data_IF_568551097176
#
_entry.id   IF_568551097176
#
_cell.length_a   1.000
_cell.length_b   1.000
_cell.length_c   1.000
_cell.angle_alpha   90.00
_cell.angle_beta   90.00
_cell.angle_gamma   90.00
#
_symmetry.space_group_name_H-M   'P 1'
#
loop_
_entity.id
_entity.type
_entity.pdbx_description
1 polymer ?
#
# COMPACT_ATOMS: atom_id res chain seq x y z
N UNK A 1 -40.05 -4.76 11.91
CA UNK A 1 -38.77 -5.50 11.95
C UNK A 1 -38.25 -6.10 12.77
N UNK A 2 -37.87 -7.40 13.27
CA UNK A 2 -37.55 -8.04 14.23
C UNK A 2 -35.72 -7.60 14.25
N UNK A 3 -35.06 -7.41 15.41
CA UNK A 3 -34.00 -7.23 15.45
C UNK A 3 -33.16 -8.34 16.60
N UNK A 4 -32.35 -9.40 16.13
CA UNK A 4 -32.12 -10.31 16.91
C UNK A 4 -30.56 -9.82 17.24
N UNK A 5 -29.66 -9.86 18.79
CA UNK A 5 -28.23 -9.91 18.72
C UNK A 5 -27.68 -11.09 18.74
N UNK A 6 -27.01 -11.26 18.24
CA UNK A 6 -26.26 -11.98 18.25
C UNK A 6 -24.65 -12.07 19.16
N UNK A 7 -24.26 -12.46 20.60
CA UNK A 7 -23.49 -11.91 21.22
C UNK A 7 -22.56 -12.93 22.36
N UNK A 8 -21.74 -13.02 22.70
CA UNK A 8 -20.90 -13.41 23.92
C UNK A 8 -20.49 -12.28 24.53
N UNK A 9 -19.76 -13.14 25.70
CA UNK A 9 -19.26 -12.37 26.93
C UNK A 9 -17.69 -11.65 26.16
N UNK A 10 -17.02 -12.28 25.21
CA UNK A 10 -15.82 -11.88 24.32
C UNK A 10 -16.17 -12.15 22.85
N UNK A 11 -14.83 -12.34 22.46
CA UNK A 11 -15.29 -12.22 20.83
C UNK A 11 -15.09 -13.90 20.53
N UNK A 12 -14.24 -14.46 21.29
CA UNK A 12 -14.58 -16.11 20.80
C UNK A 12 -15.98 -16.82 21.55
N UNK A 13 -16.36 -15.97 22.61
CA UNK A 13 -17.90 -16.82 22.71
C UNK A 13 -18.54 -15.98 21.52
N UNK A 14 -18.47 -14.95 21.37
CA UNK A 14 -20.11 -14.51 20.31
C UNK A 14 -19.28 -15.21 18.98
N UNK A 15 -18.17 -15.16 18.38
CA UNK A 15 -17.67 -15.82 17.74
C UNK A 15 -18.41 -17.40 17.31
N UNK A 16 -18.26 -17.73 18.59
CA UNK A 16 -18.96 -19.43 19.07
C UNK A 16 -20.68 -19.22 18.76
N UNK A 17 -21.56 -18.17 19.16
CA UNK A 17 -22.56 -18.01 19.08
C UNK A 17 -23.22 -17.82 17.71
N UNK A 18 -22.11 -16.78 16.86
CA UNK A 18 -22.22 -16.66 15.03
C UNK A 18 -22.44 -18.14 14.42
N UNK A 19 -21.09 -19.14 15.19
CA UNK A 19 -21.54 -20.59 14.72
C UNK A 19 -22.28 -21.45 14.49
N UNK A 20 -23.09 -21.41 16.14
CA UNK A 20 -24.04 -22.22 16.73
C UNK A 20 -25.68 -21.44 15.24
N UNK A 21 -25.46 -20.19 15.14
CA UNK A 21 -26.44 -19.43 14.25
C UNK A 21 -26.43 -19.96 13.11
N UNK A 22 -25.24 -20.40 12.36
CA UNK A 22 -24.79 -20.38 11.21
C UNK A 22 -25.79 -21.69 10.97
N UNK A 23 -25.13 -22.85 11.85
CA UNK A 23 -25.35 -24.19 12.25
C UNK A 23 -26.80 -24.19 12.40
N UNK A 24 -27.82 -23.74 13.03
CA UNK A 24 -29.61 -23.29 13.10
C UNK A 24 -30.11 -23.13 11.73
N UNK A 25 -29.56 -22.33 10.55
CA UNK A 25 -29.98 -22.53 9.38
C UNK A 25 -29.37 -23.62 8.22
N UNK A 26 -28.05 -23.70 8.66
CA UNK A 26 -27.62 -24.64 7.63
C UNK A 26 -26.40 -25.04 8.37
N UNK A 27 -26.34 -27.03 8.24
CA UNK A 27 -25.51 -27.95 8.78
C UNK A 27 -24.05 -26.97 8.70
N UNK A 28 -23.61 -26.98 10.01
CA UNK A 28 -22.08 -26.59 9.28
C UNK A 28 -21.13 -28.38 9.59
N UNK A 29 -20.56 -29.07 8.59
CA UNK A 29 -19.38 -29.47 8.83
C UNK A 29 -18.04 -30.11 8.22
N UNK A 30 -17.76 -27.91 8.45
CA UNK A 30 -16.31 -27.38 8.26
C UNK A 30 -16.40 -26.29 9.55
N UNK A 31 -15.08 -26.81 10.30
CA UNK A 31 -14.50 -25.15 10.98
C UNK A 31 -13.39 -24.95 10.79
N UNK A 32 -13.50 -23.67 10.82
CA UNK A 32 -12.32 -23.32 10.77
C UNK A 32 -11.47 -21.96 12.55
N UNK A 33 -10.19 -22.83 12.74
CA UNK A 33 -10.30 -21.94 14.04
C UNK A 33 -8.69 -20.86 14.24
N UNK A 34 -9.28 -19.83 14.43
CA UNK A 34 -7.94 -18.96 14.57
C UNK A 34 -7.82 -18.39 15.21
N UNK A 35 -6.61 -17.50 15.60
CA UNK A 35 -6.49 -17.12 17.31
C UNK A 35 -7.26 -15.56 16.88
N UNK A 36 -7.67 -15.50 18.39
CA UNK A 36 -8.46 -14.09 18.78
C UNK A 36 -8.10 -12.99 18.60
N UNK A 37 -6.68 -13.04 18.74
CA UNK A 37 -5.85 -11.72 19.60
C UNK A 37 -4.46 -11.85 18.43
N UNK A 38 -4.12 -12.82 17.76
CA UNK A 38 -2.86 -12.64 16.82
C UNK A 38 -3.54 -13.36 15.67
N UNK A 39 -4.61 -13.85 14.94
CA UNK A 39 -4.59 -14.08 13.73
C UNK A 39 -5.73 -13.67 13.33
N UNK A 40 -5.35 -12.12 12.99
CA UNK A 40 -6.37 -11.21 12.55
C UNK A 40 -6.41 -11.32 10.54
N UNK A 41 -5.15 -11.21 10.35
CA UNK A 41 -4.93 -11.62 9.24
C UNK A 41 -5.08 -13.27 8.95
N UNK A 42 -5.23 -13.99 9.68
CA UNK A 42 -5.73 -15.30 9.70
C UNK A 42 -6.46 -15.51 9.26
N UNK A 43 -7.57 -14.98 10.24
CA UNK A 43 -9.16 -14.86 10.23
C UNK A 43 -9.54 -14.22 8.70
N UNK A 44 -9.03 -13.16 8.27
CA UNK A 44 -9.30 -12.69 6.83
C UNK A 44 -9.29 -13.19 5.47
N UNK A 45 -7.53 -13.99 6.12
CA UNK A 45 -6.73 -14.96 4.92
C UNK A 45 -7.86 -15.92 4.57
N UNK A 46 -8.76 -16.46 5.52
CA UNK A 46 -9.79 -17.51 5.14
C UNK A 46 -11.46 -17.38 4.97
N UNK A 47 -11.62 -16.11 4.93
CA UNK A 47 -13.01 -15.95 5.21
C UNK A 47 -13.59 -16.24 3.87
N UNK A 48 -13.40 -16.08 2.87
CA UNK A 48 -13.16 -15.95 1.86
C UNK A 48 -13.99 -17.46 1.48
N UNK A 49 -13.33 -18.55 2.17
CA UNK A 49 -13.12 -19.96 1.56
C UNK A 49 -14.24 -20.39 2.59
N UNK A 50 -14.41 -20.08 3.68
CA UNK A 50 -15.10 -20.29 5.07
C UNK A 50 -17.41 -19.84 4.38
N UNK A 51 -16.23 -18.63 3.70
CA UNK A 51 -18.16 -18.23 3.31
C UNK A 51 -18.50 -18.73 1.86
N UNK A 52 -17.65 -19.48 0.83
CA UNK A 52 -17.88 -20.22 -0.42
C UNK A 52 -18.07 -21.91 0.41
N UNK A 53 -17.47 -22.14 0.88
CA UNK A 53 -17.57 -23.82 1.36
C UNK A 53 -18.62 -23.86 2.75
N UNK A 54 -19.42 -22.65 3.37
CA UNK A 54 -20.23 -22.91 4.26
C UNK A 54 -19.83 -23.43 5.59
N UNK A 55 -18.62 -23.07 5.80
CA UNK A 55 -17.69 -23.11 6.91
C UNK A 55 -18.02 -22.14 7.92
N UNK A 56 -17.97 -22.75 9.44
CA UNK A 56 -17.46 -21.47 10.85
C UNK A 56 -16.32 -21.01 10.62
N UNK A 57 -16.23 -19.95 10.49
CA UNK A 57 -14.85 -19.41 11.45
C UNK A 57 -15.16 -18.91 12.78
N UNK A 58 -14.07 -19.67 14.14
CA UNK A 58 -14.49 -20.05 15.08
C UNK A 58 -13.27 -19.54 15.84
N UNK A 59 -13.64 -18.38 16.47
CA UNK A 59 -12.44 -17.54 17.54
C UNK A 59 -11.57 -18.39 18.49
N UNK A 60 -10.12 -18.77 18.89
CA UNK A 60 -9.85 -19.29 19.66
C UNK A 60 -8.73 -18.46 20.46
N UNK A 61 -8.31 -18.79 21.70
CA UNK A 61 -6.80 -17.86 22.37
C UNK A 61 -5.57 -19.13 21.86
N UNK A 62 -5.74 -19.81 20.64
CA UNK A 62 -4.91 -20.59 20.08
C UNK A 62 -4.26 -21.85 20.91
N UNK A 63 -4.37 -22.15 22.03
CA UNK A 63 -4.18 -22.99 23.12
C UNK A 63 -5.55 -24.30 23.13
N UNK A 64 -7.13 -23.70 23.28
CA UNK A 64 -8.04 -24.36 23.87
C UNK A 64 -9.83 -24.08 22.73
N UNK A 65 -10.42 -24.71 22.35
CA UNK A 65 -11.35 -24.74 22.02
C UNK A 65 -12.40 -24.98 23.23
N UNK A 66 -14.03 -24.37 23.72
CA UNK A 66 -14.98 -24.73 24.43
C UNK A 66 -15.97 -25.79 24.37
N UNK A 67 -15.72 -26.29 22.90
CA UNK A 67 -16.37 -27.59 22.41
C UNK A 67 -15.60 -28.55 21.80
N UNK A 68 -16.31 -29.55 20.97
CA UNK A 68 -16.05 -30.82 20.32
C UNK A 68 -15.87 -30.42 18.60
N UNK A 69 -14.66 -30.70 18.19
CA UNK A 69 -14.98 -31.23 16.84
C UNK A 69 -14.76 -32.35 16.06
N UNK A 70 -15.48 -33.53 17.07
CA UNK A 70 -15.69 -34.44 16.59
C UNK A 70 -16.78 -34.44 15.62
N UNK A 71 -16.69 -35.05 14.62
CA UNK A 71 -17.70 -35.43 13.27
C UNK A 71 -17.51 -34.28 11.89
N UNK A 72 -16.64 -33.26 12.40
CA UNK A 72 -16.13 -32.25 12.15
C UNK A 72 -15.37 -32.16 11.11
N UNK A 73 -14.98 -32.05 9.83
CA UNK A 73 -13.59 -31.49 9.43
C UNK A 73 -13.42 -30.38 10.05
N UNK A 74 -11.83 -30.07 10.48
CA UNK A 74 -11.34 -29.11 11.15
C UNK A 74 -10.09 -28.51 10.28
N UNK A 75 -9.84 -27.23 10.40
CA UNK A 75 -8.21 -26.60 10.45
C UNK A 75 -8.17 -25.42 10.98
N UNK A 76 -6.67 -25.79 11.48
CA UNK A 76 -6.25 -24.88 12.17
C UNK A 76 -5.21 -23.78 11.40
N UNK A 77 -6.07 -22.04 11.26
CA UNK A 77 -5.39 -21.04 10.72
C UNK A 77 -4.74 -20.25 11.48
N UNK A 78 -3.25 -20.47 11.04
CA UNK A 78 -2.46 -19.67 11.73
C UNK A 78 -1.19 -20.96 11.66
N UNK A 79 -0.07 -19.94 12.23
CA UNK A 79 1.20 -20.75 12.53
C UNK A 79 1.36 -20.85 14.24
N UNK A 80 3.29 -21.85 14.60
CA UNK A 80 2.74 -22.33 15.46
C UNK A 80 2.65 -21.23 16.99
N UNK A 81 3.20 -19.94 16.66
CA UNK A 81 3.05 -19.06 17.23
C UNK A 81 1.59 -18.54 17.73
N UNK A 82 0.59 -18.59 16.90
CA UNK A 82 -0.80 -18.24 17.17
C UNK A 82 -1.42 -19.66 17.16
N UNK A 83 -1.46 -20.70 16.73
CA UNK A 83 -2.01 -21.71 16.91
C UNK A 83 -1.41 -23.08 17.53
N UNK A 84 -1.18 -23.16 19.13
CA UNK A 84 -0.63 -24.19 19.26
C UNK A 84 -1.12 -25.57 18.83
N UNK A 85 0.26 -26.82 18.71
CA UNK A 85 0.47 -27.93 18.62
C UNK A 85 -0.67 -28.62 18.89
N UNK A 86 -0.69 -28.53 20.30
CA UNK A 86 -1.50 -29.17 21.63
C UNK A 86 -2.93 -29.01 21.28
N UNK A 87 -3.45 -28.01 20.75
CA UNK A 87 -4.96 -27.51 19.91
C UNK A 87 -5.05 -27.95 18.73
N UNK A 88 -3.77 -28.18 18.07
CA UNK A 88 -3.72 -28.64 16.45
C UNK A 88 -4.15 -30.19 16.70
N UNK A 89 -3.66 -30.90 17.33
CA UNK A 89 -3.85 -32.29 17.75
C UNK A 89 -5.16 -33.13 18.50
N UNK A 90 -5.30 -31.87 19.38
CA UNK A 90 -6.51 -32.44 20.49
C UNK A 90 -8.14 -32.23 19.78
N UNK A 91 -7.78 -31.37 18.54
CA UNK A 91 -8.79 -30.87 17.74
C UNK A 91 -8.74 -31.44 16.15
N UNK A 92 -7.69 -32.35 16.42
CA UNK A 92 -7.43 -32.97 15.00
C UNK A 92 -7.68 -32.49 13.98
N UNK A 93 -7.46 -31.03 13.84
CA UNK A 93 -7.38 -29.95 12.95
C UNK A 93 -6.12 -30.45 11.68
N UNK A 94 -6.29 -29.73 10.37
CA UNK A 94 -5.12 -29.72 9.61
C UNK A 94 -4.90 -27.94 9.72
N UNK A 95 -3.53 -28.30 9.89
CA UNK A 95 -3.19 -27.23 10.16
C UNK A 95 -2.83 -25.93 8.84
N UNK A 96 -2.81 -24.88 8.69
CA UNK A 96 -2.84 -23.93 7.63
C UNK A 96 -2.21 -22.58 7.83
N UNK A 97 -0.92 -22.74 8.05
CA UNK A 97 -0.26 -21.53 8.61
C UNK A 97 1.34 -21.95 8.08
N UNK A 98 2.18 -20.30 8.33
CA UNK A 98 3.18 -20.54 8.30
C UNK A 98 3.99 -19.11 9.21
N UNK A 99 5.11 -19.00 9.36
CA UNK A 99 6.01 -17.69 10.14
C UNK A 99 5.21 -16.44 10.06
N UNK A 100 5.01 -16.28 8.76
CA UNK A 100 4.27 -15.29 8.45
C UNK A 100 3.18 -15.25 8.28
N UNK A 101 2.00 -14.07 8.18
CA UNK A 101 0.66 -13.91 7.23
C UNK A 101 1.10 -14.04 5.94
N UNK A 102 1.81 -14.06 5.15
CA UNK A 102 1.70 -14.13 4.20
C UNK A 102 1.86 -15.66 3.90
N UNK A 103 2.83 -16.30 4.49
CA UNK A 103 3.11 -17.81 4.51
C UNK A 103 1.52 -18.51 5.04
N UNK A 104 1.04 -17.67 5.67
CA UNK A 104 -0.52 -18.60 6.35
C UNK A 104 -1.06 -18.39 4.77
N UNK A 105 -1.47 -17.23 4.10
CA UNK A 105 -2.44 -16.54 3.00
C UNK A 105 -1.86 -17.93 1.93
N UNK A 106 -1.08 -17.66 1.36
CA UNK A 106 -0.51 -18.77 0.33
C UNK A 106 -0.94 -20.25 0.50
N UNK A 107 -0.87 -20.62 1.91
CA UNK A 107 -0.97 -22.12 2.61
C UNK A 107 -2.38 -22.59 2.25
N UNK A 108 -3.67 -20.99 2.24
CA UNK A 108 -4.77 -21.43 2.10
C UNK A 108 -5.09 -20.99 0.82
N UNK A 109 -4.34 -20.54 0.30
CA UNK A 109 -4.51 -20.45 -1.16
C UNK A 109 -4.13 -21.60 -1.70
N UNK A 110 -3.12 -22.10 -1.97
CA UNK A 110 -2.71 -23.53 -2.57
C UNK A 110 -3.60 -24.66 -1.88
N UNK A 111 -4.22 -24.31 -0.83
CA UNK A 111 -5.32 -26.01 -0.09
C UNK A 111 -6.69 -25.63 -1.06
N UNK A 112 -6.98 -24.26 -1.31
CA UNK A 112 -8.18 -24.57 -1.84
C UNK A 112 -8.60 -23.77 -3.31
N UNK A 113 -7.56 -22.88 -4.20
CA UNK A 113 -7.83 -22.17 -4.57
C UNK A 113 -6.72 -22.73 -6.02
N UNK A 114 -6.22 -24.50 -5.71
CA UNK A 114 -4.93 -24.85 -6.78
C UNK A 114 -5.04 -24.81 -7.97
N UNK A 115 -6.27 -23.90 -8.78
CA UNK A 115 -6.08 -23.55 -10.10
C UNK A 115 -6.99 -22.43 -10.60
N UNK A 116 -6.87 -21.75 -9.45
CA UNK A 116 -7.24 -19.99 -10.05
C UNK A 116 -6.45 -19.38 -10.48
N UNK A 117 -6.96 -18.66 -11.26
CA UNK A 117 -6.46 -17.33 -12.80
C UNK A 117 -6.96 -16.70 -12.49
N UNK A 118 -7.73 -16.10 -11.36
CA UNK A 118 -8.28 -14.43 -11.20
C UNK A 118 -8.67 -14.54 -9.35
N UNK A 119 -7.40 -13.46 -9.62
CA UNK A 119 -7.29 -13.48 -8.11
C UNK A 119 -7.47 -12.06 -7.06
N UNK A 120 -7.92 -11.68 -6.27
CA UNK A 120 -8.11 -10.32 -5.41
C UNK A 120 -6.61 -10.10 -4.47
N UNK A 121 -6.35 -8.97 -4.92
CA UNK A 121 -5.19 -8.52 -3.80
C UNK A 121 -5.76 -7.20 -2.81
N UNK A 122 -5.23 -7.34 -1.55
CA UNK A 122 -5.51 -6.44 -0.70
C UNK A 122 -4.21 -6.29 0.50
N UNK A 123 -3.89 -4.96 0.54
CA UNK A 123 -2.93 -4.44 1.74
C UNK A 123 -2.92 -5.31 3.06
N UNK A 124 -1.85 -6.05 3.41
CA UNK A 124 -1.42 -7.01 3.93
C UNK A 124 -1.87 -6.54 5.99
N UNK A 125 -1.43 -5.35 5.98
CA UNK A 125 -1.67 -4.32 6.91
C UNK A 125 -2.92 -3.34 7.42
N UNK A 126 -3.23 -3.18 6.25
CA UNK A 126 -4.67 -2.66 6.71
C UNK A 126 -5.88 -3.77 6.02
N UNK A 127 -6.05 -4.08 7.24
CA UNK A 127 -6.93 -5.13 6.67
C UNK A 127 -8.62 -5.28 6.50
N UNK A 128 -8.83 -3.67 6.92
CA UNK A 128 -10.23 -3.39 6.32
C UNK A 128 -10.74 -3.55 5.11
N UNK A 129 -9.55 -3.42 4.06
CA UNK A 129 -10.09 -3.24 2.92
C UNK A 129 -10.32 -5.06 2.42
N UNK A 130 -9.18 -5.82 2.70
CA UNK A 130 -9.31 -7.04 2.99
C UNK A 130 -10.52 -7.99 3.52
N UNK A 131 -10.76 -7.17 4.52
CA UNK A 131 -12.69 -7.79 5.23
C UNK A 131 -13.57 -7.55 4.15
N UNK A 132 -13.78 -6.58 3.74
CA UNK A 132 -14.44 -5.83 2.99
C UNK A 132 -14.25 -6.69 1.66
N UNK A 133 -13.28 -6.99 1.18
CA UNK A 133 -13.53 -7.36 -0.38
C UNK A 133 -13.21 -9.48 0.13
N UNK A 134 -13.58 -9.78 0.73
CA UNK A 134 -13.44 -11.22 1.39
C UNK A 134 -15.11 -11.67 0.69
N UNK A 135 -16.21 -10.86 0.50
CA UNK A 135 -17.41 -11.24 0.38
C UNK A 135 -17.55 -11.56 -1.26
N UNK A 136 -16.40 -10.86 -1.88
CA UNK A 136 -16.50 -10.48 -3.17
C UNK A 136 -15.70 -11.99 -3.89
N UNK A 137 -14.59 -12.67 -2.64
CA UNK A 137 -13.49 -13.43 -3.49
C UNK A 137 -14.06 -14.52 -3.24
N UNK A 138 -15.44 -14.97 -3.61
CA UNK A 138 -16.24 -16.27 -3.74
C UNK A 138 -14.76 -17.13 -4.64
N UNK A 139 -15.13 -16.24 -5.24
CA UNK A 139 -14.33 -16.87 -7.22
C UNK A 139 -13.10 -17.19 -6.83
N UNK A 140 -12.14 -16.13 -6.26
CA UNK A 140 -10.73 -16.26 -6.56
C UNK A 140 -10.58 -15.76 -4.64
N UNK A 141 -8.81 -16.14 -4.62
CA UNK A 141 -8.16 -15.31 -3.53
C UNK A 141 -7.65 -14.74 -3.30
N UNK A 142 -7.88 -14.40 -1.94
CA UNK A 142 -7.48 -13.39 -1.25
C UNK A 142 -5.98 -13.15 -1.17
N UNK A 143 -5.46 -12.21 -1.82
CA UNK A 143 -4.16 -12.32 -1.63
C UNK A 143 -3.30 -11.50 -0.86
N UNK A 144 -2.57 -11.24 0.05
CA UNK A 144 -2.63 -10.14 1.21
C UNK A 144 -0.62 -10.14 0.45
N UNK A 145 -0.87 -8.34 0.11
CA UNK A 145 0.49 -7.96 -0.23
C UNK A 145 1.26 -6.64 0.68
N UNK A 146 2.22 -7.11 0.10
CA UNK A 146 3.31 -5.85 0.74
C UNK A 146 4.72 -5.45 -0.43
N UNK A 147 5.23 -4.84 0.02
CA UNK A 147 6.63 -4.52 -0.54
C UNK A 147 7.74 -5.96 -0.62
N UNK A 148 7.90 -5.89 0.43
CA UNK A 148 8.93 -7.32 0.73
C UNK A 148 7.80 -9.10 0.63
N UNK A 149 6.55 -9.28 0.39
CA UNK A 149 5.73 -10.20 0.71
C UNK A 149 6.32 -10.84 -0.50
N UNK A 150 6.44 -12.47 -0.29
CA UNK A 150 6.35 -13.57 -1.58
C UNK A 150 4.91 -13.22 -2.68
N UNK A 151 5.11 -12.93 -3.48
CA UNK A 151 3.96 -12.98 -4.72
C UNK A 151 3.64 -13.85 -5.61
N UNK A 152 4.82 -15.02 -5.42
CA UNK A 152 4.89 -16.36 -6.44
C UNK A 152 3.67 -17.19 -6.47
N UNK A 153 2.61 -17.22 -5.74
CA UNK A 153 1.30 -17.10 -5.74
C UNK A 153 0.46 -16.86 -6.73
N UNK A 154 0.64 -15.77 -7.62
CA UNK A 154 0.30 -14.83 -8.51
C UNK A 154 0.66 -15.37 -9.92
N UNK A 155 1.53 -16.32 -10.35
CA UNK A 155 2.64 -16.20 -11.22
C UNK A 155 1.97 -16.75 -12.40
N UNK A 156 0.69 -17.48 -12.23
CA UNK A 156 -0.39 -18.15 -13.31
C UNK A 156 -1.42 -17.44 -13.54
N UNK A 157 -1.87 -16.00 -12.31
CA UNK A 157 -2.88 -15.07 -12.49
C UNK A 157 -3.12 -14.32 -13.98
N UNK A 158 -4.67 -14.77 -14.48
CA UNK A 158 -4.99 -14.07 -16.05
C UNK A 158 -5.34 -12.47 -15.48
N UNK A 159 -6.12 -12.38 -14.05
CA UNK A 159 -6.87 -11.55 -13.66
C UNK A 159 -6.38 -11.16 -12.21
N UNK A 160 -6.12 -9.96 -11.53
CA UNK A 160 -5.91 -9.47 -10.44
C UNK A 160 -6.51 -8.09 -10.37
N UNK A 161 -7.34 -8.30 -9.28
CA UNK A 161 -8.25 -7.29 -8.88
C UNK A 161 -7.68 -6.46 -7.56
N UNK A 162 -7.76 -5.17 -7.38
CA UNK A 162 -7.02 -4.46 -6.47
C UNK A 162 -7.84 -4.24 -5.40
N UNK A 163 -8.11 -4.85 -4.04
CA UNK A 163 -9.08 -3.81 -3.04
C UNK A 163 -8.65 -3.31 -2.47
N UNK A 164 -9.22 -1.93 -2.38
CA UNK A 164 -8.92 -0.72 -1.84
C UNK A 164 -7.45 0.02 -2.05
N UNK A 165 -6.87 0.54 -1.63
CA UNK A 165 -5.76 1.62 -2.09
C UNK A 165 -4.91 0.21 -1.31
N UNK A 166 -3.98 0.19 -2.90
CA UNK A 166 -2.41 -0.35 -2.44
C UNK A 166 -1.59 0.72 -3.18
N UNK A 167 -0.28 0.59 -2.79
CA UNK A 167 0.45 1.30 -3.55
C UNK A 167 1.11 0.65 -4.82
N UNK A 168 0.79 1.65 -5.92
CA UNK A 168 1.49 1.39 -7.16
C UNK A 168 2.47 0.46 -7.64
N UNK A 169 3.63 0.48 -6.70
CA UNK A 169 4.93 -0.17 -6.82
C UNK A 169 4.71 -1.73 -6.29
N UNK A 170 3.56 -2.04 -5.45
CA UNK A 170 3.31 -3.12 -4.91
C UNK A 170 2.58 -3.61 -6.20
N UNK A 171 1.63 -2.76 -6.43
CA UNK A 171 0.56 -3.39 -7.95
C UNK A 171 1.50 -3.80 -9.09
N UNK A 172 2.44 -3.13 -9.15
CA UNK A 172 3.46 -3.69 -10.42
C UNK A 172 4.46 -4.81 -10.07
N UNK A 173 4.74 -5.18 -8.14
CA UNK A 173 4.81 -6.32 -8.65
C UNK A 173 4.49 -7.25 -8.48
N UNK A 174 3.44 -6.80 -8.14
CA UNK A 174 2.38 -8.16 -8.38
C UNK A 174 2.06 -8.71 -10.32
N UNK A 175 2.19 -7.34 -11.16
CA UNK A 175 1.78 -8.02 -12.44
C UNK A 175 2.79 -8.04 -12.69
N UNK A 176 4.07 -7.76 -12.28
CA UNK A 176 5.80 -8.66 -13.34
C UNK A 176 5.43 -9.79 -12.63
N UNK A 177 5.17 -10.26 -11.66
CA UNK A 177 4.82 -11.52 -11.51
C UNK A 177 4.11 -12.50 -12.27
N UNK A 178 3.15 -12.07 -12.76
CA UNK A 178 1.91 -12.51 -13.81
C UNK A 178 2.37 -12.70 -15.20
N UNK A 179 3.26 -11.82 -15.75
CA UNK A 179 3.86 -11.72 -16.71
C UNK A 179 5.23 -12.24 -16.62
N UNK A 180 6.04 -12.94 -15.65
CA UNK A 180 6.80 -14.10 -15.50
C UNK A 180 8.54 -12.87 -15.32
N UNK A 181 8.00 -12.15 -14.68
CA UNK A 181 9.82 -10.86 -14.87
C UNK A 181 9.88 -11.35 -13.21
N UNK A 182 11.15 -11.48 -12.91
CA UNK A 182 11.19 -11.54 -11.19
C UNK A 182 11.54 -13.21 -11.11
N UNK A 183 12.09 -13.75 -9.91
CA UNK A 183 11.99 -14.86 -9.73
C UNK A 183 10.52 -15.31 -9.30
N UNK A 184 10.22 -15.94 -10.13
CA UNK A 184 8.43 -16.74 -10.03
C UNK A 184 8.34 -17.78 -9.21
N UNK A 185 9.65 -18.62 -8.37
CA UNK A 185 9.23 -19.23 -7.32
C UNK A 185 9.70 -18.23 -6.02
N UNK A 186 10.53 -17.40 -5.72
CA UNK A 186 10.21 -17.23 -4.07
C UNK A 186 9.65 -16.11 -4.09
N UNK A 187 8.57 -15.24 -5.40
CA UNK A 187 7.80 -14.31 -5.54
C UNK A 187 8.52 -12.83 -5.36
N UNK A 188 9.89 -13.18 -5.41
CA UNK A 188 10.44 -11.69 -4.76
C UNK A 188 11.21 -11.30 -6.46
N UNK A 189 9.98 -10.17 -6.66
CA UNK A 189 10.65 -9.56 -7.95
C UNK A 189 12.70 -9.55 -8.03
N UNK A 190 13.10 -9.92 -8.23
CA UNK A 190 14.58 -9.67 -8.22
C UNK A 190 14.72 -8.12 -8.55
N UNK A 191 14.55 -7.70 -7.48
CA UNK A 191 15.03 -5.75 -7.61
C UNK A 191 16.17 -5.87 -8.84
N UNK A 192 15.34 -5.61 -10.31
CA UNK A 192 16.39 -4.50 -10.73
C UNK A 192 17.02 -3.50 -9.91
N UNK A 193 17.95 -4.17 -9.43
CA UNK A 193 18.75 -3.76 -8.19
C UNK A 193 18.77 -1.74 -8.51
N UNK A 194 17.67 -1.18 -7.48
CA UNK A 194 17.33 -0.29 -7.90
C UNK A 194 17.97 0.30 -8.39
N UNK A 195 18.20 1.00 -9.71
CA UNK A 195 19.44 1.93 -10.09
C UNK A 195 18.88 3.02 -9.52
N UNK A 196 19.88 3.88 -8.24
CA UNK A 196 20.34 4.71 -7.70
C UNK A 196 20.92 5.49 -8.73
N UNK A 197 20.10 5.11 -9.90
CA UNK A 197 20.46 5.79 -11.27
C UNK A 197 19.62 6.95 -11.67
N UNK A 198 20.51 8.40 -11.21
CA UNK A 198 20.18 9.16 -11.36
C UNK A 198 19.99 9.38 -12.95
N UNK A 199 18.55 9.70 -13.26
CA UNK A 199 18.38 9.81 -14.15
C UNK A 199 18.13 11.33 -14.93
N UNK A 200 18.57 11.49 -15.97
CA UNK A 200 19.35 12.20 -16.82
C UNK A 200 18.45 13.16 -17.40
N UNK A 201 18.82 14.17 -18.37
CA UNK A 201 17.68 15.18 -19.25
C UNK A 201 17.13 14.25 -20.03
N UNK A 202 16.33 14.27 -20.39
CA UNK A 202 15.26 13.65 -22.12
C UNK A 202 14.41 13.16 -21.38
N UNK A 203 12.88 12.18 -22.44
CA UNK A 203 12.10 11.95 -22.74
C UNK A 203 12.04 10.30 -22.17
N UNK A 204 11.04 10.16 -20.78
CA UNK A 204 11.01 8.48 -20.77
C UNK A 204 9.65 8.64 -20.46
N UNK A 205 9.52 7.31 -21.25
CA UNK A 205 8.42 6.44 -20.80
C UNK A 205 8.15 5.50 -19.68
N UNK A 206 6.82 5.90 -19.01
CA UNK A 206 6.65 5.32 -17.77
C UNK A 206 6.32 4.11 -17.88
N UNK A 207 6.77 2.76 -16.83
CA UNK A 207 6.86 1.29 -16.95
C UNK A 207 7.27 0.94 -18.27
N UNK A 208 8.07 1.37 -19.29
CA UNK A 208 8.97 0.81 -20.22
C UNK A 208 10.27 1.31 -20.28
N UNK A 209 10.97 2.77 -19.79
CA UNK A 209 12.14 3.09 -19.95
C UNK A 209 12.26 3.48 -18.19
N UNK A 210 11.50 3.74 -17.57
CA UNK A 210 11.45 3.75 -16.16
C UNK A 210 10.52 3.63 -15.47
N UNK A 211 10.49 3.08 -13.87
CA UNK A 211 9.24 2.39 -13.48
C UNK A 211 8.20 3.49 -12.67
N UNK A 212 7.11 3.00 -12.88
CA UNK A 212 5.91 4.18 -11.71
C UNK A 212 6.67 4.13 -10.80
N UNK A 213 5.98 5.26 -9.96
CA UNK A 213 6.70 5.82 -8.56
C UNK A 213 6.58 6.99 -8.29
N UNK A 214 6.90 7.49 -7.10
CA UNK A 214 7.37 9.11 -7.01
C UNK A 214 8.86 8.94 -6.70
N UNK A 215 8.75 10.07 -7.63
CA UNK A 215 10.84 10.53 -7.95
C UNK A 215 10.91 12.19 -7.20
N UNK A 216 12.09 12.41 -6.98
CA UNK A 216 12.09 13.52 -6.78
C UNK A 216 13.39 14.07 -7.78
N UNK A 217 13.01 15.46 -8.39
CA UNK A 217 13.46 15.99 -9.60
C UNK A 217 14.61 17.08 -8.81
N UNK A 218 15.58 17.64 -9.19
CA UNK A 218 16.63 18.22 -8.66
C UNK A 218 17.57 19.10 -9.52
N UNK A 219 16.77 19.62 -9.62
CA UNK A 219 17.89 21.08 -10.53
C UNK A 219 19.51 20.89 -10.79
N UNK A 220 20.04 20.95 -11.61
CA UNK A 220 21.04 21.40 -11.82
C UNK A 220 21.86 22.39 -11.03
N UNK A 221 22.78 22.20 -10.69
CA UNK A 221 24.09 23.23 -9.85
C UNK A 221 23.69 24.50 -10.89
N UNK A 222 23.36 25.85 -10.36
CA UNK A 222 23.45 27.19 -11.46
C UNK A 222 22.51 27.33 -12.20
N UNK A 223 21.25 26.08 -12.32
CA UNK A 223 19.97 26.47 -13.27
C UNK A 223 19.05 27.13 -12.88
N UNK A 224 19.05 28.48 -12.94
CA UNK A 224 17.54 29.28 -12.59
C UNK A 224 15.92 28.52 -12.64
N UNK A 225 16.02 28.01 -14.17
CA UNK A 225 15.05 27.40 -14.58
C UNK A 225 15.19 25.75 -14.95
N UNK A 226 15.09 24.93 -14.28
CA UNK A 226 14.84 23.54 -14.49
C UNK A 226 13.37 22.92 -15.04
N UNK A 227 13.07 22.40 -15.69
CA UNK A 227 11.90 21.98 -16.41
C UNK A 227 11.30 20.54 -16.02
N UNK A 228 10.26 20.28 -15.64
CA UNK A 228 9.37 19.18 -16.32
C UNK A 228 8.26 19.22 -16.41
N UNK A 229 7.73 18.19 -17.62
CA UNK A 229 6.86 18.12 -18.04
C UNK A 229 5.74 16.40 -18.35
N UNK A 230 4.76 16.04 -17.44
CA UNK A 230 4.38 14.79 -17.57
C UNK A 230 3.32 15.05 -18.06
N UNK A 231 3.11 14.03 -19.50
CA UNK A 231 1.76 13.91 -20.38
C UNK A 231 1.12 12.37 -20.35
N UNK A 232 0.48 12.73 -21.00
CA UNK A 232 -0.30 11.03 -21.76
C UNK A 232 0.38 10.18 -22.31
N UNK A 233 0.59 11.39 -23.55
CA UNK A 233 0.83 10.58 -24.53
C UNK A 233 2.72 10.74 -24.87
N UNK A 234 3.25 10.90 -26.24
CA UNK A 234 4.51 11.67 -26.74
C UNK A 234 4.21 12.52 -27.97
N UNK A 235 2.85 12.60 -28.65
CA UNK A 235 2.91 13.68 -28.97
C UNK A 235 3.23 15.38 -29.42
N UNK A 236 3.39 15.34 -27.87
CA UNK A 236 4.19 17.26 -28.22
C UNK A 236 2.71 17.80 -28.10
N UNK A 237 1.45 17.46 -28.09
CA UNK A 237 -0.06 18.09 -28.19
C UNK A 237 -0.56 18.52 -26.61
N UNK A 238 -0.26 20.23 -26.31
CA UNK A 238 -0.76 20.55 -24.96
C UNK A 238 -1.46 20.03 -24.16
N UNK A 239 -2.86 19.27 -25.06
CA UNK A 239 -4.11 18.93 -24.67
C UNK A 239 -3.51 17.85 -23.38
N UNK A 240 -2.21 17.01 -24.11
CA UNK A 240 -1.55 15.36 -23.20
C UNK A 240 -1.23 15.79 -21.90
N UNK A 241 -0.49 17.31 -22.01
CA UNK A 241 -0.31 17.48 -20.41
C UNK A 241 -0.71 17.17 -19.03
N UNK A 242 -0.62 16.67 -18.26
CA UNK A 242 -1.11 16.58 -17.04
C UNK A 242 -0.22 17.21 -16.28
N UNK A 243 0.75 17.71 -16.12
CA UNK A 243 1.38 18.17 -15.56
C UNK A 243 2.73 18.81 -15.48
N UNK A 244 2.98 20.24 -15.28
CA UNK A 244 4.29 20.87 -15.56
C UNK A 244 4.77 22.06 -14.63
N UNK A 245 6.08 21.75 -14.35
CA UNK A 245 6.17 23.63 -14.03
C UNK A 245 7.69 23.56 -14.41
N UNK A 246 8.24 25.43 -14.28
CA UNK A 246 9.80 25.63 -14.42
C UNK A 246 9.92 25.89 -13.03
N UNK A 247 10.65 25.21 -12.50
CA UNK A 247 11.42 25.43 -10.94
C UNK A 247 13.14 25.45 -10.45
N UNK A 248 13.69 25.98 -9.46
CA UNK A 248 14.76 25.83 -8.69
C UNK A 248 14.42 25.14 -7.97
N UNK A 249 15.99 24.36 -7.19
CA UNK A 249 15.69 23.50 -6.12
C UNK A 249 14.73 21.93 -6.52
N UNK A 250 13.93 21.60 -5.92
CA UNK A 250 13.44 20.07 -5.78
C UNK A 250 12.28 20.46 -5.84
N UNK A 251 11.42 18.86 -6.94
CA UNK A 251 10.10 18.81 -7.05
C UNK A 251 9.58 17.39 -6.63
N UNK A 252 9.07 16.86 -6.34
CA UNK A 252 8.43 15.68 -6.21
C UNK A 252 7.47 15.28 -7.27
N UNK A 253 7.37 14.13 -7.61
CA UNK A 253 6.60 14.07 -8.54
C UNK A 253 6.21 12.81 -8.62
N UNK A 254 4.77 12.35 -8.14
CA UNK A 254 4.45 10.81 -8.89
C UNK A 254 4.02 10.22 -10.17
N UNK A 255 4.72 9.25 -10.69
CA UNK A 255 4.52 9.13 -12.07
C UNK A 255 3.72 7.47 -12.28
N UNK A 256 2.46 7.74 -13.37
CA UNK A 256 2.05 6.27 -13.39
C UNK A 256 2.43 5.87 -14.63
N UNK A 257 1.59 4.16 -14.52
CA UNK A 257 2.44 3.57 -16.26
C UNK A 257 1.47 4.08 -17.46
N UNK A 258 2.66 4.22 -18.32
CA UNK A 258 1.77 4.75 -19.47
C UNK A 258 1.90 6.33 -20.07
N UNK A 259 1.85 6.77 -18.72
CA UNK A 259 2.68 8.44 -18.74
C UNK A 259 3.72 8.80 -19.45
N UNK A 260 4.71 9.89 -19.72
CA UNK A 260 5.79 10.19 -20.03
C UNK A 260 6.29 11.58 -19.17
N UNK A 261 7.39 11.25 -18.63
CA UNK A 261 8.27 12.68 -18.30
C UNK A 261 9.35 12.70 -19.12
N UNK A 262 9.28 14.15 -18.99
CA UNK A 262 10.22 14.88 -20.17
C UNK A 262 10.63 15.88 -18.86
N UNK A 263 12.06 15.68 -18.44
CA UNK A 263 12.94 17.14 -17.86
C UNK A 263 14.24 17.58 -18.18
N UNK A 264 14.58 18.72 -17.77
CA UNK A 264 15.43 19.36 -18.55
C UNK A 264 16.08 19.79 -17.36
N UNK A 265 17.45 20.43 -17.61
CA UNK A 265 18.08 20.54 -16.86
C UNK A 265 18.05 20.38 -15.56
N UNK A 266 17.82 19.44 -15.00
CA UNK A 266 17.83 18.80 -14.02
C UNK A 266 17.85 17.43 -14.03
N UNK A 267 18.09 16.35 -12.92
CA UNK A 267 18.04 15.20 -12.73
C UNK A 267 16.84 14.21 -11.92
N UNK A 268 16.47 13.47 -11.81
CA UNK A 268 15.61 12.45 -11.35
C UNK A 268 16.25 11.32 -10.78
N UNK A 269 15.33 11.16 -9.28
CA UNK A 269 15.89 9.68 -8.37
C UNK A 269 14.38 9.32 -7.90
N UNK A 270 14.20 8.06 -7.60
CA UNK A 270 12.95 7.43 -7.02
C UNK A 270 13.25 8.02 -5.51
N UNK A 271 12.33 8.82 -4.78
CA UNK A 271 12.18 8.96 -3.98
C UNK A 271 12.53 8.14 -2.58
N UNK A 272 12.03 7.25 -2.82
CA UNK A 272 12.84 5.94 -1.51
C UNK A 272 14.44 5.93 -2.01
N UNK A 273 14.84 6.30 -2.51
CA UNK A 273 16.36 6.08 -2.97
C UNK A 273 17.04 7.69 -3.28
N UNK A 274 16.24 8.36 -2.74
CA UNK A 274 16.62 10.01 -2.60
C UNK A 274 16.90 10.19 -1.08
N UNK A 275 18.01 10.75 -0.92
CA UNK A 275 18.47 11.31 0.67
C UNK A 275 17.49 12.34 0.56
N UNK A 276 16.85 12.10 2.13
CA UNK A 276 16.18 13.82 2.92
C UNK A 276 16.55 15.06 2.93
N UNK A 277 16.16 15.82 2.16
CA UNK A 277 16.63 16.69 1.98
C UNK A 277 16.93 17.83 3.28
N UNK A 278 17.80 18.38 3.59
CA UNK A 278 18.08 19.16 5.08
C UNK A 278 18.01 20.65 5.01
N UNK A 279 17.61 21.28 6.21
CA UNK A 279 17.86 22.82 5.68
C UNK A 279 19.64 23.44 5.65
N UNK A 280 19.66 24.20 5.00
CA UNK A 280 21.04 24.76 4.40
C UNK A 280 21.13 25.54 5.74
N UNK A 281 21.97 26.43 6.35
CA UNK A 281 22.29 27.14 7.46
C UNK A 281 21.05 27.58 8.20
N UNK A 282 20.34 26.23 8.61
CA UNK A 282 19.05 26.69 9.10
C UNK A 282 17.86 26.90 8.61
N UNK A 283 17.64 26.53 7.11
CA UNK A 283 16.74 27.05 6.34
C UNK A 283 16.45 25.98 5.21
N UNK A 284 15.02 26.36 5.22
CA UNK A 284 14.58 25.46 3.94
C UNK A 284 14.50 26.52 2.42
N UNK A 285 15.09 26.53 2.05
CA UNK A 285 14.80 27.06 0.67
C UNK A 285 13.76 27.27 -0.72
N UNK A 286 14.35 27.68 -1.76
CA UNK A 286 13.59 26.69 -2.59
C UNK A 286 13.50 25.83 -3.26
N UNK A 287 12.38 24.80 -3.38
CA UNK A 287 12.23 23.41 -3.29
C UNK A 287 10.18 23.03 -2.81
N UNK A 288 10.85 21.77 -3.07
CA UNK A 288 9.26 20.80 -2.27
C UNK A 288 10.04 19.64 -1.29
N UNK A 289 9.35 19.90 -0.09
CA UNK A 289 9.44 19.31 1.30
C UNK A 289 8.72 18.45 1.84
N UNK A 290 8.79 17.40 1.64
CA UNK A 290 7.42 16.32 2.36
C UNK A 290 7.47 16.39 3.81
N UNK A 291 6.52 16.62 4.13
CA UNK A 291 5.95 16.94 5.74
C UNK A 291 6.18 15.70 6.35
N UNK A 292 6.60 15.65 7.40
CA UNK A 292 7.20 14.42 8.29
C UNK A 292 8.33 13.46 8.19
N UNK A 293 8.70 13.75 6.86
CA UNK A 293 9.97 13.35 6.12
C UNK A 293 10.99 14.36 6.63
N UNK A 294 10.73 15.50 6.01
CA UNK A 294 12.34 16.74 5.91
C UNK A 294 11.79 17.67 6.81
N UNK A 295 10.53 18.41 6.89
CA UNK A 295 9.97 19.20 7.76
C UNK A 295 9.02 18.53 8.58
N UNK A 296 9.02 18.31 9.90
CA UNK A 296 7.86 18.29 10.78
C UNK A 296 6.63 18.61 10.54
N UNK A 297 5.60 17.89 11.31
CA UNK A 297 4.69 18.73 10.99
C UNK A 297 4.17 19.84 12.11
N UNK A 298 3.52 21.12 11.71
CA UNK A 298 3.39 22.17 12.74
C UNK A 298 3.03 23.43 11.72
N UNK A 299 3.06 24.41 13.00
CA UNK A 299 2.98 25.83 12.09
C UNK A 299 4.54 26.30 12.37
N UNK A 300 4.62 27.64 11.30
CA UNK A 300 5.60 27.76 10.36
C UNK A 300 5.77 28.94 10.24
N UNK A 301 6.77 29.89 10.02
CA UNK A 301 6.87 31.05 9.64
C UNK A 301 7.86 31.38 8.12
N UNK A 302 7.54 31.58 7.34
CA UNK A 302 7.99 31.47 6.23
C UNK A 302 8.54 33.12 5.68
N UNK A 303 9.55 33.10 5.09
CA UNK A 303 9.77 34.27 4.57
C UNK A 303 10.25 35.01 3.70
N UNK A 304 9.89 35.85 2.30
CA UNK A 304 9.96 35.99 1.02
C UNK A 304 11.41 36.34 1.20
N UNK A 305 11.75 36.32 -0.41
CA UNK A 305 13.35 36.63 -0.93
C UNK A 305 12.86 37.96 -1.87
N UNK A 306 11.69 37.69 -2.41
CA UNK A 306 11.47 39.03 -3.59
C UNK A 306 9.80 39.45 -3.10
N UNK A 307 9.36 40.74 -4.00
CA UNK A 307 7.99 40.81 -4.08
C UNK A 307 7.29 39.54 -3.86
N UNK A 308 7.62 38.75 -5.01
CA UNK A 308 6.74 37.57 -6.17
C UNK A 308 7.14 36.34 -5.23
N UNK A 309 7.48 36.26 -4.16
CA UNK A 309 7.57 35.13 -3.24
C UNK A 309 6.59 34.36 -3.19
N UNK A 310 6.17 32.63 -3.56
CA UNK A 310 5.31 31.69 -3.47
C UNK A 310 5.53 30.56 -2.80
N UNK A 311 4.11 29.82 -2.05
CA UNK A 311 4.47 29.05 -0.94
C UNK A 311 3.17 28.07 -2.00
N UNK A 312 3.34 26.75 -1.39
CA UNK A 312 1.94 26.17 -2.02
C UNK A 312 2.09 24.68 -0.69
N UNK A 313 0.78 24.09 -0.33
CA UNK A 313 0.62 23.26 0.45
C UNK A 313 -0.32 22.25 -0.47
N UNK A 314 0.42 20.66 -0.24
CA UNK A 314 -0.27 19.94 -1.20
C UNK A 314 -0.45 18.68 -0.33
N UNK A 315 -1.22 18.06 -0.54
CA UNK A 315 -1.84 16.62 -0.33
C UNK A 315 -1.13 15.32 -0.87
N UNK A 316 -1.10 15.17 -2.10
CA UNK A 316 0.13 14.92 -3.51
C UNK A 316 1.18 15.41 -3.60
N UNK A 317 2.15 14.78 -4.73
CA UNK A 317 2.77 14.73 -6.18
C UNK A 317 2.50 14.30 -7.59
N UNK A 318 1.62 15.08 -7.50
CA UNK A 318 0.76 15.08 -8.60
C UNK A 318 0.72 15.75 -9.90
N UNK A 319 1.57 16.64 -9.24
CA UNK A 319 1.67 18.44 -9.91
C UNK A 319 0.25 19.03 -10.61
N UNK A 320 -0.87 18.48 -10.72
CA UNK A 320 -2.01 18.74 -10.92
C UNK A 320 -2.57 19.67 -9.38
N UNK A 321 -3.62 20.99 -10.28
CA UNK A 321 -4.71 21.35 -9.08
C UNK A 321 -5.45 20.64 -7.85
N UNK A 322 -5.48 19.85 -8.60
CA UNK A 322 -6.68 19.11 -7.11
C UNK A 322 -5.74 18.44 -6.07
N UNK A 323 -4.57 18.90 -5.87
CA UNK A 323 -3.56 18.10 -4.96
C UNK A 323 -3.59 19.70 -4.14
N UNK A 324 -3.31 20.65 -4.47
CA UNK A 324 -3.66 21.99 -3.77
C UNK A 324 -4.46 22.10 -2.39
N UNK A 325 -4.05 22.33 -1.37
CA UNK A 325 -4.49 22.33 0.28
C UNK A 325 -4.65 24.09 0.18
N UNK A 326 -3.54 25.05 -0.30
CA UNK A 326 -3.36 25.64 0.38
C UNK A 326 -2.11 26.72 -0.41
N UNK A 327 -2.35 28.30 -1.41
CA UNK A 327 -0.67 28.57 -2.09
C UNK A 327 -1.41 30.31 -1.81
N UNK A 328 -0.19 30.89 -1.84
CA UNK A 328 -0.07 32.77 -1.45
C UNK A 328 1.04 32.52 -2.55
N UNK A 329 0.80 34.02 -3.29
CA UNK A 329 1.95 35.14 -3.23
C UNK A 329 2.13 36.17 -2.58
N UNK A 330 3.27 36.21 -1.94
CA UNK A 330 3.05 36.98 -0.86
C UNK A 330 4.82 37.93 -0.90
N UNK A 331 4.99 38.98 0.05
CA UNK A 331 6.06 39.46 0.34
C UNK A 331 5.85 39.80 1.55
N UNK A 332 7.07 40.06 2.33
CA UNK A 332 7.50 39.41 3.98
C UNK A 332 7.56 38.27 4.59
N UNK A 333 6.26 38.43 5.66
CA UNK A 333 6.30 37.45 6.29
C UNK A 333 5.05 36.57 6.40
N UNK A 334 5.04 35.28 6.19
CA UNK A 334 3.91 34.58 6.87
C UNK A 334 3.77 33.68 7.10
N UNK A 335 2.88 33.07 8.00
CA UNK A 335 2.75 31.53 8.66
C UNK A 335 1.88 30.81 8.00
N UNK A 336 2.38 29.08 8.16
CA UNK A 336 1.72 28.49 7.15
C UNK A 336 1.25 27.18 8.10
N UNK A 337 0.43 26.65 7.80
CA UNK A 337 0.69 25.41 9.14
C UNK A 337 0.42 24.09 8.07
N UNK A 338 1.26 22.85 8.15
CA UNK A 338 1.82 22.16 7.31
C UNK A 338 1.12 20.45 8.47
N UNK A 339 0.59 19.98 7.85
CA UNK A 339 0.54 18.30 8.32
C UNK A 339 0.87 17.14 7.63
N UNK A 340 1.29 16.02 8.32
CA UNK A 340 2.22 14.71 8.13
C UNK A 340 1.35 14.27 6.81
N UNK A 341 2.01 13.91 6.27
CA UNK A 341 1.95 13.48 4.43
C UNK A 341 2.06 14.62 3.71
N UNK A 342 1.46 15.64 3.85
CA UNK A 342 1.48 16.99 2.75
C UNK A 342 3.16 17.01 2.02
N UNK A 343 2.73 17.93 1.19
CA UNK A 343 4.11 18.43 0.35
C UNK A 343 4.31 20.13 0.57
N UNK A 344 5.16 20.62 0.81
CA UNK A 344 5.54 21.94 1.12
C UNK A 344 6.25 22.70 -0.15
N UNK A 345 5.94 23.25 -1.15
CA UNK A 345 6.73 24.19 -2.25
C UNK A 345 6.78 26.04 -1.51
N UNK A 346 8.17 25.82 -1.85
CA UNK A 346 8.60 27.14 -1.50
C UNK A 346 9.42 27.73 -3.25
N UNK A 347 8.92 28.99 -2.91
CA UNK A 347 9.64 29.60 -4.21
C UNK A 347 9.65 30.94 -3.89
N UNK A 348 11.17 31.32 -3.98
CA UNK A 348 11.90 32.75 -3.62
C UNK A 348 11.47 33.26 -2.05
N UNK A 349 11.47 32.07 -1.19
CA UNK A 349 11.35 32.22 -0.01
C UNK A 349 11.74 31.15 0.65
N UNK A 350 11.88 31.29 2.27
CA UNK A 350 12.38 30.32 3.18
C UNK A 350 11.30 29.65 4.46
N UNK A 351 11.36 28.92 4.76
CA UNK A 351 11.46 28.44 6.35
C UNK A 351 12.43 27.94 7.34
N UNK A 352 12.74 28.54 8.38
CA UNK A 352 13.37 28.49 9.04
C UNK A 352 12.90 27.61 9.68
N UNK A 353 14.58 26.72 10.44
CA UNK A 353 14.27 25.38 11.25
C UNK A 353 13.55 25.73 12.63
N UNK A 354 12.89 25.22 13.13
CA UNK A 354 12.56 25.65 14.72
C UNK A 354 14.06 25.12 15.26
N UNK A 355 14.75 25.56 16.54
CA UNK A 355 15.59 24.97 16.87
C UNK A 355 14.63 23.84 18.32
#
# INVERSE_FOLDING_TARGET
MKVVRIKGNDRIKTSYNVAKEINSIKKVNTVMLTNAYKGEADAISIASVAARDKAAIILTNGQSIPFSTSGLKSYAIGGTASMSTTLVNSTKSTRLGGSTRFETNKAITNKFYKDAREFYIAGAYELTNALVGSSLSKHGPMVLVNDGSNKSILKNAKKITSIGYIDSNIVQQCLNITNGIGDINTGVVKNVKPTTKTIKDGMYKVGKDISAGEYLITSNSGSYASYYEVTSDSTGNADSILSNDIFSGTRYITLKNGQYIKIEDSTMTLAKYAKAQKAKNGKFGNGMYKIGLEIPAGEYIIMSNSSDAYYEVRNDSLGNAEGIVTNDTFSGRRYITVEEGQYLILNDCYLIENE
#
